data_IF_225094175867
#
_entry.id   IF_225094175867
#
_cell.length_a   1.000
_cell.length_b   1.000
_cell.length_c   1.000
_cell.angle_alpha   90.00
_cell.angle_beta   90.00
_cell.angle_gamma   90.00
#
_symmetry.space_group_name_H-M   'P 1'
#
loop_
_entity.id
_entity.type
_entity.pdbx_description
1 polymer ?
#
# COMPACT_ATOMS: atom_id res chain seq x y z
N UNK A 1 24.21 -25.04 19.03
CA UNK A 1 23.05 -24.84 17.64
C UNK A 1 22.47 -24.53 18.28
N UNK A 2 22.22 -22.99 17.35
CA UNK A 2 20.79 -22.38 18.17
C UNK A 2 19.87 -23.18 17.71
N UNK A 3 18.36 -23.51 18.91
CA UNK A 3 17.18 -23.65 18.20
C UNK A 3 17.01 -22.55 16.66
N UNK A 4 16.52 -23.41 15.58
CA UNK A 4 15.51 -22.74 14.43
C UNK A 4 14.35 -21.37 15.21
N UNK A 5 15.06 -20.10 15.54
CA UNK A 5 13.75 -19.30 16.08
C UNK A 5 12.36 -19.90 15.39
N UNK A 6 11.31 -20.14 16.62
CA UNK A 6 9.98 -20.42 16.38
C UNK A 6 9.92 -19.40 15.23
N UNK A 7 8.80 -19.95 14.34
CA UNK A 7 7.96 -18.68 13.49
C UNK A 7 7.18 -17.73 14.42
N UNK A 8 6.69 -16.83 14.44
CA UNK A 8 5.91 -15.97 14.97
C UNK A 8 4.67 -16.09 14.91
N UNK A 9 4.09 -16.34 16.14
CA UNK A 9 2.53 -16.85 15.87
C UNK A 9 2.21 -15.26 16.32
N UNK A 10 0.82 -15.60 15.46
CA UNK A 10 -0.26 -14.30 15.25
C UNK A 10 -1.80 -14.79 15.55
N UNK A 11 -2.34 -13.22 16.51
CA UNK A 11 -3.67 -13.45 16.53
C UNK A 11 -4.35 -13.22 15.29
N UNK A 12 -5.55 -13.86 14.98
CA UNK A 12 -6.47 -13.56 13.44
C UNK A 12 -7.73 -12.51 13.77
N UNK A 13 -8.62 -11.47 13.17
CA UNK A 13 -9.00 -10.95 12.38
C UNK A 13 -9.26 -9.44 12.63
N UNK A 14 -9.71 -9.05 11.45
CA UNK A 14 -9.69 -7.22 11.49
C UNK A 14 -10.45 -6.69 12.48
N UNK A 15 -10.20 -5.56 13.27
CA UNK A 15 -10.70 -4.86 13.81
C UNK A 15 -11.22 -5.56 15.21
N UNK A 16 -10.64 -6.44 15.28
CA UNK A 16 -11.29 -7.97 16.96
C UNK A 16 -10.23 -6.37 18.22
N UNK A 17 -11.00 -7.02 19.32
CA UNK A 17 -10.26 -6.61 20.59
C UNK A 17 -9.47 -7.69 21.23
N UNK A 18 -8.20 -7.88 20.74
CA UNK A 18 -7.35 -8.93 21.07
C UNK A 18 -7.08 -8.64 22.61
N UNK A 19 -6.39 -9.69 23.17
CA UNK A 19 -5.43 -9.69 24.50
C UNK A 19 -4.43 -10.90 23.80
N UNK A 20 -3.20 -9.76 24.22
CA UNK A 20 -1.75 -11.04 23.97
C UNK A 20 -0.57 -11.10 25.50
N UNK A 21 -0.49 -11.70 25.47
CA UNK A 21 0.29 -11.81 27.05
C UNK A 21 1.90 -12.73 26.38
N UNK A 22 3.49 -11.90 26.64
CA UNK A 22 4.39 -13.13 26.83
C UNK A 22 4.49 -13.76 28.36
N UNK A 23 4.01 -13.74 28.96
CA UNK A 23 4.31 -13.79 30.75
C UNK A 23 2.59 -14.27 30.87
N UNK A 24 2.69 -15.23 31.34
CA UNK A 24 1.13 -15.44 31.84
C UNK A 24 0.87 -14.70 33.27
N UNK A 25 -0.64 -14.24 33.07
CA UNK A 25 -1.27 -12.95 33.71
C UNK A 25 -0.42 -12.37 34.28
N UNK A 26 0.00 -11.45 32.83
CA UNK A 26 0.38 -10.03 32.44
C UNK A 26 -0.47 -9.22 32.67
N UNK A 27 -1.64 -10.00 31.87
CA UNK A 27 -2.53 -8.69 31.62
C UNK A 27 -3.67 -8.35 33.11
N UNK A 28 -4.21 -7.50 33.16
CA UNK A 28 -4.69 -7.09 34.09
C UNK A 28 -6.49 -7.40 33.85
N UNK A 29 -6.43 -8.10 35.17
CA UNK A 29 -7.93 -8.47 35.20
C UNK A 29 -9.21 -7.50 35.74
N UNK A 30 -10.06 -7.30 35.15
CA UNK A 30 -11.68 -6.30 35.24
C UNK A 30 -11.12 -5.02 35.59
N UNK A 31 -10.26 -4.40 34.92
CA UNK A 31 -9.83 -3.37 34.43
C UNK A 31 -8.43 -3.00 34.27
N UNK A 32 -8.29 -1.41 33.71
CA UNK A 32 -6.65 -1.43 32.78
C UNK A 32 -5.87 -0.45 33.77
N UNK A 33 -6.33 0.30 34.74
CA UNK A 33 -5.12 0.62 35.61
C UNK A 33 -5.17 0.70 36.94
N UNK A 34 -4.54 -0.97 37.45
CA UNK A 34 -4.60 -1.42 38.80
C UNK A 34 -3.50 -0.41 39.94
N UNK A 35 -3.66 -0.20 40.87
CA UNK A 35 -2.45 0.58 41.64
C UNK A 35 -1.42 -0.35 41.34
N UNK A 36 -1.18 -1.38 41.12
CA UNK A 36 -0.38 -2.61 40.81
C UNK A 36 -0.30 -3.40 40.13
N UNK A 37 0.24 -3.24 39.14
CA UNK A 37 0.28 -3.91 37.35
C UNK A 37 0.94 -5.33 37.91
N UNK A 38 0.40 -6.81 37.67
CA UNK A 38 1.18 -7.62 37.49
C UNK A 38 3.03 -7.46 36.99
N UNK A 39 3.59 -8.00 38.03
CA UNK A 39 4.78 -8.22 37.64
C UNK A 39 5.23 -6.74 37.93
N UNK A 40 4.69 -6.15 38.39
CA UNK A 40 5.68 -4.55 38.15
C UNK A 40 5.66 -3.49 36.70
N UNK A 41 4.89 -4.11 36.26
CA UNK A 41 4.76 -3.00 34.93
C UNK A 41 3.81 -1.68 35.03
N UNK A 42 4.14 -1.10 33.78
CA UNK A 42 3.21 0.09 33.69
C UNK A 42 2.40 0.05 32.56
N UNK A 43 1.46 0.56 32.96
CA UNK A 43 -0.16 0.51 32.51
C UNK A 43 0.02 1.71 31.31
N UNK A 44 -0.07 1.86 30.07
CA UNK A 44 0.34 3.26 29.16
C UNK A 44 -1.35 2.96 28.02
N UNK A 45 -1.24 4.05 27.74
CA UNK A 45 -2.71 3.50 26.62
C UNK A 45 -1.74 4.62 25.65
N UNK A 46 -1.83 3.75 24.23
CA UNK A 46 -1.94 4.19 22.94
C UNK A 46 -3.26 4.58 22.29
N UNK A 47 -3.98 6.00 21.93
CA UNK A 47 -5.17 6.07 21.37
C UNK A 47 -4.78 6.45 20.29
N UNK A 48 -5.22 5.77 19.19
CA UNK A 48 -5.31 6.02 17.74
C UNK A 48 -6.74 6.60 17.46
N UNK A 49 -7.62 7.05 18.08
CA UNK A 49 -8.35 7.66 17.45
C UNK A 49 -8.99 8.98 19.16
N UNK A 50 -9.88 9.55 18.88
CA UNK A 50 -10.71 10.67 20.01
C UNK A 50 -11.11 9.77 20.66
N UNK A 51 -11.27 10.22 21.78
CA UNK A 51 -11.89 9.30 23.34
C UNK A 51 -13.66 9.20 22.79
N UNK A 52 -14.24 10.33 21.73
CA UNK A 52 -15.48 10.39 21.61
C UNK A 52 -15.17 9.58 20.23
N UNK A 53 -14.66 9.44 19.66
CA UNK A 53 -14.93 8.71 18.52
C UNK A 53 -16.10 7.26 18.43
N UNK A 54 -17.36 7.18 18.00
CA UNK A 54 -18.20 5.87 17.66
C UNK A 54 -17.64 4.88 18.05
N UNK A 55 -17.80 3.86 18.87
CA UNK A 55 -17.56 3.06 19.30
C UNK A 55 -16.80 1.89 18.64
N UNK A 56 -17.61 2.09 16.96
CA UNK A 56 -16.77 1.49 15.64
C UNK A 56 -15.74 1.35 14.95
N UNK A 57 -15.71 3.20 15.56
CA UNK A 57 -14.48 3.36 14.74
C UNK A 57 -13.44 3.67 15.91
N UNK A 58 -13.95 4.05 17.17
CA UNK A 58 -12.84 3.68 18.49
C UNK A 58 -11.67 2.78 18.19
N UNK A 59 -11.03 3.73 18.10
CA UNK A 59 -9.66 2.57 18.43
C UNK A 59 -8.67 3.28 19.67
N UNK A 60 -7.68 1.94 20.42
CA UNK A 60 -6.77 2.13 21.32
C UNK A 60 -6.61 0.95 21.84
N UNK A 61 -4.96 0.77 22.18
CA UNK A 61 -4.84 -0.37 23.14
C UNK A 61 -4.04 -0.02 24.37
N UNK A 62 -3.99 -0.97 25.27
CA UNK A 62 -3.23 -0.74 26.33
C UNK A 62 -2.22 -1.84 26.22
N UNK A 63 -0.81 -1.06 26.88
CA UNK A 63 0.65 -1.73 27.07
C UNK A 63 0.93 -1.46 28.36
N UNK A 64 0.91 -3.38 28.74
CA UNK A 64 1.47 -3.31 29.97
C UNK A 64 3.38 -3.48 29.72
N UNK A 65 4.16 -2.38 30.40
CA UNK A 65 5.81 -2.49 29.81
C UNK A 65 6.43 -2.45 30.67
N UNK A 66 7.22 -2.70 30.33
CA UNK A 66 8.51 -3.08 31.79
C UNK A 66 9.23 -1.12 31.89
N UNK A 67 9.31 -0.48 31.45
CA UNK A 67 9.14 1.20 30.81
C UNK A 67 8.41 2.01 30.48
N UNK A 68 7.64 3.07 30.68
CA UNK A 68 6.98 4.17 30.04
C UNK A 68 7.60 5.00 28.99
N UNK A 69 6.61 4.78 27.90
CA UNK A 69 7.08 5.37 26.51
C UNK A 69 7.84 7.19 27.25
N UNK A 70 7.63 7.44 28.23
CA UNK A 70 7.84 8.85 28.40
C UNK A 70 9.45 8.89 28.70
N UNK A 71 10.44 8.03 29.04
CA UNK A 71 11.52 8.10 29.53
C UNK A 71 12.45 7.47 28.79
N UNK A 72 12.95 9.40 28.06
CA UNK A 72 13.36 9.62 26.77
C UNK A 72 14.26 10.93 27.21
N UNK A 73 15.15 10.97 26.18
CA UNK A 73 16.11 12.09 26.32
C UNK A 73 14.79 13.25 25.08
N UNK A 74 15.22 14.64 25.42
CA UNK A 74 14.54 15.37 24.78
C UNK A 74 14.52 15.12 23.18
N UNK A 75 13.89 15.25 22.45
CA UNK A 75 13.97 14.95 20.78
C UNK A 75 15.16 16.55 20.12
N UNK A 76 16.10 15.79 19.17
CA UNK A 76 16.59 16.77 18.97
C UNK A 76 16.48 16.51 16.79
N UNK A 77 16.74 17.25 16.28
CA UNK A 77 16.51 17.30 15.10
C UNK A 77 17.63 16.62 14.48
N UNK A 78 16.98 15.42 13.71
CA UNK A 78 17.86 14.55 12.63
C UNK A 78 18.21 15.07 11.27
N UNK A 79 19.47 15.69 11.05
CA UNK A 79 20.14 15.53 9.64
C UNK A 79 19.77 14.29 8.45
N UNK A 80 19.02 14.51 7.92
CA UNK A 80 18.43 13.66 7.16
C UNK A 80 19.49 13.00 6.28
N UNK A 81 19.56 11.45 5.51
CA UNK A 81 20.43 11.31 4.39
C UNK A 81 20.36 12.11 2.91
N UNK A 82 19.28 12.64 3.16
CA UNK A 82 18.82 13.10 2.10
C UNK A 82 17.01 13.75 1.84
N UNK A 83 17.03 14.58 1.36
CA UNK A 83 15.96 15.49 1.66
C UNK A 83 14.82 15.37 0.72
N UNK A 84 14.70 13.92 0.34
CA UNK A 84 13.45 13.38 -0.13
C UNK A 84 12.51 12.36 0.40
N UNK A 85 12.46 13.10 1.69
CA UNK A 85 11.49 12.41 2.59
C UNK A 85 10.47 14.03 2.84
N UNK A 86 9.41 14.04 2.31
CA UNK A 86 8.25 15.13 2.49
C UNK A 86 6.81 14.95 3.04
N UNK A 87 6.37 15.56 3.57
CA UNK A 87 4.90 15.51 3.58
C UNK A 87 4.08 16.54 3.68
N UNK A 88 4.41 17.52 3.35
CA UNK A 88 3.95 18.78 2.59
C UNK A 88 3.93 19.43 1.42
N UNK A 89 2.98 19.12 0.23
CA UNK A 89 3.13 19.18 -0.78
C UNK A 89 2.03 20.34 -1.31
N UNK A 90 3.25 21.29 -1.35
CA UNK A 90 3.31 22.76 -2.14
C UNK A 90 4.19 23.08 -2.91
N UNK A 91 4.55 24.31 -3.51
CA UNK A 91 5.23 24.61 -4.82
C UNK A 91 6.56 24.79 -4.41
N UNK A 92 7.00 24.65 -3.25
CA UNK A 92 8.98 25.05 -3.00
C UNK A 92 9.05 23.11 -2.74
N UNK A 93 8.07 22.01 -2.50
CA UNK A 93 8.64 20.70 -2.46
C UNK A 93 7.79 20.08 -3.36
N UNK A 94 6.94 20.43 -3.90
CA UNK A 94 6.55 19.13 -4.86
C UNK A 94 5.94 20.09 -6.69
N UNK A 95 5.30 19.95 -7.20
CA UNK A 95 5.20 20.18 -8.66
C UNK A 95 4.24 19.44 -9.06
N UNK A 96 2.68 19.77 -9.99
CA UNK A 96 2.15 19.00 -10.54
C UNK A 96 2.45 19.33 -11.76
N UNK A 97 2.01 17.76 -12.69
CA UNK A 97 1.80 17.74 -14.22
C UNK A 97 0.76 16.67 -14.04
N UNK A 98 -0.05 17.09 -15.40
CA UNK A 98 -1.17 16.19 -16.18
C UNK A 98 -0.69 15.00 -17.23
N UNK A 99 0.83 15.59 -17.59
CA UNK A 99 1.05 14.18 -18.06
C UNK A 99 1.47 13.02 -17.30
N UNK A 100 1.16 11.43 -17.74
CA UNK A 100 1.26 10.32 -17.73
C UNK A 100 2.62 10.30 -17.33
N UNK A 101 3.33 9.82 -15.81
CA UNK A 101 4.31 9.24 -15.59
C UNK A 101 4.59 7.96 -15.39
N UNK A 102 5.82 7.29 -15.79
CA UNK A 102 6.00 5.50 -15.63
C UNK A 102 7.50 5.65 -15.38
N UNK A 103 7.86 5.25 -14.46
CA UNK A 103 9.29 4.91 -13.78
C UNK A 103 9.56 3.90 -13.34
N UNK A 104 10.93 3.29 -14.16
CA UNK A 104 11.58 2.16 -13.50
C UNK A 104 11.87 1.56 -12.50
N UNK A 105 12.15 0.29 -12.01
CA UNK A 105 12.74 -0.17 -10.79
C UNK A 105 13.81 0.83 -10.23
N UNK A 106 13.72 1.32 -8.92
CA UNK A 106 14.74 2.29 -8.63
C UNK A 106 15.48 0.95 -8.41
N UNK A 107 17.34 0.91 -8.25
CA UNK A 107 18.40 0.75 -7.71
C UNK A 107 18.21 0.53 -5.92
N UNK A 108 18.30 -0.81 -5.67
CA UNK A 108 19.29 -0.70 -4.06
C UNK A 108 20.30 -0.09 -3.93
N UNK A 109 20.48 0.58 -2.86
CA UNK A 109 21.75 0.95 -2.69
C UNK A 109 22.90 0.10 -2.83
N UNK A 110 23.87 0.85 -3.01
CA UNK A 110 25.30 -0.16 -3.34
C UNK A 110 25.74 -0.40 -2.06
N UNK A 111 26.60 -1.49 -2.06
CA UNK A 111 27.15 -2.30 -0.91
C UNK A 111 27.91 -1.39 0.36
N UNK A 112 28.54 -0.24 -0.97
CA UNK A 112 29.28 0.86 0.05
C UNK A 112 28.67 1.61 0.89
N UNK A 113 27.36 2.21 1.00
CA UNK A 113 26.71 3.23 1.18
C UNK A 113 25.37 2.38 2.17
N UNK A 114 25.83 2.22 3.70
CA UNK A 114 24.66 1.68 4.50
C UNK A 114 23.60 2.31 4.68
N UNK A 115 22.44 2.00 4.20
CA UNK A 115 21.17 2.70 4.31
C UNK A 115 20.36 1.89 4.64
N UNK A 116 19.11 1.97 5.92
CA UNK A 116 18.48 1.30 7.02
C UNK A 116 17.12 1.65 6.19
N UNK A 117 16.13 1.03 6.71
CA UNK A 117 14.67 1.56 6.38
C UNK A 117 14.05 2.97 6.42
N UNK A 118 14.85 3.98 7.29
CA UNK A 118 14.26 5.16 7.17
C UNK A 118 15.53 6.11 6.70
N UNK A 119 16.67 5.68 6.61
CA UNK A 119 17.28 6.23 5.50
C UNK A 119 17.07 6.06 4.10
N UNK A 120 16.09 5.02 3.67
CA UNK A 120 16.40 4.18 2.30
C UNK A 120 14.72 4.82 1.83
N UNK A 121 14.06 5.64 2.52
CA UNK A 121 12.73 5.81 2.44
C UNK A 121 12.50 7.35 1.55
N UNK A 122 11.95 7.64 0.83
CA UNK A 122 12.17 8.62 -0.21
C UNK A 122 10.08 8.42 -0.67
N UNK A 123 9.70 9.98 -0.73
CA UNK A 123 8.78 10.16 -1.33
C UNK A 123 8.94 10.83 -2.77
N UNK A 124 7.64 9.74 -3.60
CA UNK A 124 7.29 10.12 -4.86
C UNK A 124 6.65 11.24 -5.09
N UNK A 125 5.22 10.98 -4.80
CA UNK A 125 4.34 12.01 -4.81
C UNK A 125 3.39 12.08 -3.49
N UNK A 126 2.59 13.07 -3.91
CA UNK A 126 0.86 13.40 -2.47
C UNK A 126 0.93 14.21 -2.67
N UNK A 127 -0.45 14.28 -1.56
CA UNK A 127 -1.50 15.67 -1.34
C UNK A 127 -1.61 16.04 -0.23
N UNK A 128 -1.49 17.18 0.02
CA UNK A 128 -2.36 18.10 1.79
C UNK A 128 -0.66 17.91 2.32
N UNK A 129 -1.24 17.79 3.91
CA UNK A 129 -0.53 18.34 4.77
C UNK A 129 -0.72 17.29 5.93
N UNK A 130 0.77 16.78 6.24
CA UNK A 130 0.98 16.10 7.87
C UNK A 130 0.52 17.05 8.58
N UNK A 131 1.06 18.56 9.02
CA UNK A 131 0.09 19.03 10.06
C UNK A 131 -0.80 19.60 10.16
N UNK A 132 -1.95 19.61 8.66
CA UNK A 132 -3.24 19.44 9.16
C UNK A 132 -3.73 18.22 9.59
N UNK A 133 -3.26 17.09 9.20
CA UNK A 133 -3.79 15.91 9.64
C UNK A 133 -4.72 15.24 8.02
N UNK A 134 -4.14 16.00 6.86
CA UNK A 134 -5.42 15.68 5.79
C UNK A 134 -4.28 15.48 4.53
N UNK A 135 -4.42 14.26 3.93
CA UNK A 135 -3.92 13.86 2.84
C UNK A 135 -3.37 12.60 2.61
N UNK A 136 -2.33 12.61 1.95
CA UNK A 136 -1.51 11.19 1.67
C UNK A 136 -0.20 11.58 1.25
N UNK A 137 0.97 10.38 1.29
CA UNK A 137 2.03 10.32 0.73
C UNK A 137 2.39 9.37 0.16
N UNK A 138 2.79 8.95 -0.93
CA UNK A 138 3.51 7.74 -1.53
C UNK A 138 4.92 7.68 -1.74
N UNK A 139 5.56 6.60 -0.72
CA UNK A 139 6.79 6.27 -0.59
C UNK A 139 7.44 5.21 -1.63
N UNK A 140 8.84 5.67 -1.86
CA UNK A 140 9.52 4.47 -2.25
C UNK A 140 10.37 3.90 -0.96
N UNK A 141 11.02 2.66 -0.63
CA UNK A 141 11.93 2.43 0.06
C UNK A 141 12.83 1.41 -0.55
N UNK A 142 14.19 1.47 -0.25
CA UNK A 142 15.70 1.08 -0.79
C UNK A 142 16.30 0.91 0.30
N UNK A 143 16.33 -0.07 1.09
CA UNK A 143 17.46 -0.38 2.25
C UNK A 143 18.34 -1.51 1.97
N UNK A 144 19.67 -1.70 2.29
CA UNK A 144 20.30 -2.75 2.47
C UNK A 144 20.87 -3.16 3.68
N UNK A 145 20.81 -2.49 4.90
CA UNK A 145 20.96 -2.72 6.51
C UNK A 145 19.61 -2.77 6.66
N UNK A 146 19.47 -3.79 7.98
CA UNK A 146 18.94 -3.51 8.93
C UNK A 146 18.89 -2.66 10.15
N UNK A 147 17.72 -1.84 10.93
CA UNK A 147 17.64 -0.86 11.30
C UNK A 147 18.27 -1.70 13.32
N UNK A 148 19.20 -0.63 13.23
CA UNK A 148 20.77 -1.66 14.65
C UNK A 148 20.15 -0.35 15.52
N UNK A 149 19.91 -1.07 16.67
CA UNK A 149 19.76 0.01 18.48
C UNK A 149 18.71 1.38 17.95
N UNK A 150 17.83 1.10 17.03
CA UNK A 150 17.34 2.26 16.55
C UNK A 150 15.35 1.65 15.79
N UNK A 151 14.27 2.56 16.64
CA UNK A 151 13.10 2.29 16.02
C UNK A 151 12.61 3.80 15.67
N UNK A 152 11.76 3.14 14.56
CA UNK A 152 11.06 4.52 13.89
C UNK A 152 9.42 4.78 14.62
N UNK A 153 8.72 5.78 15.39
CA UNK A 153 7.76 6.14 14.81
C UNK A 153 7.46 7.02 14.29
N UNK A 154 6.43 6.79 13.53
CA UNK A 154 5.96 7.79 12.60
C UNK A 154 4.40 7.93 13.59
N UNK A 155 4.53 10.31 13.70
CA UNK A 155 3.29 10.80 14.28
C UNK A 155 2.62 11.22 13.49
N UNK A 156 3.06 11.07 12.15
CA UNK A 156 2.41 12.41 10.71
C UNK A 156 1.12 10.79 10.76
N UNK A 157 0.68 10.35 10.47
CA UNK A 157 -0.07 8.80 10.29
C UNK A 157 0.14 7.38 9.71
N UNK A 158 -0.64 6.34 9.04
CA UNK A 158 -0.29 5.18 8.77
C UNK A 158 0.39 4.70 7.82
N UNK A 159 1.34 4.10 7.51
CA UNK A 159 2.09 3.52 7.16
C UNK A 159 1.65 2.20 6.72
N UNK A 160 0.97 2.02 5.43
CA UNK A 160 0.85 0.42 4.67
C UNK A 160 2.09 0.50 3.84
N UNK A 161 2.72 -0.72 4.10
CA UNK A 161 4.03 -1.12 3.20
C UNK A 161 3.92 -2.61 2.70
N UNK A 162 4.09 -2.25 1.55
CA UNK A 162 3.94 -3.66 0.14
C UNK A 162 5.28 -3.66 -0.07
N UNK A 163 5.89 -4.69 0.80
CA UNK A 163 7.18 -5.30 -0.20
C UNK A 163 7.25 -5.48 -1.43
N UNK A 164 8.34 -5.69 -2.34
CA UNK A 164 8.71 -5.93 -3.43
C UNK A 164 9.78 -6.90 -3.45
N UNK A 165 10.78 -6.60 -2.99
CA UNK A 165 11.85 -7.14 -2.91
C UNK A 165 12.16 -7.37 -1.66
N UNK A 166 12.96 -8.80 -1.19
CA UNK A 166 13.56 -9.34 -0.23
C UNK A 166 12.42 -9.09 1.25
N UNK A 167 12.21 -9.87 1.79
CA UNK A 167 11.39 -10.06 3.37
C UNK A 167 12.05 -8.90 4.41
N UNK A 168 10.30 -8.46 5.05
CA UNK A 168 10.94 -7.30 6.35
C UNK A 168 10.34 -8.08 7.05
N UNK A 169 11.66 -8.42 8.44
CA UNK A 169 11.21 -8.53 9.92
C UNK A 169 11.14 -7.56 10.66
N UNK A 170 10.27 -6.72 11.01
CA UNK A 170 9.58 -6.05 12.36
C UNK A 170 9.19 -5.97 13.35
N UNK A 171 9.88 -5.70 13.87
CA UNK A 171 9.58 -5.74 15.42
C UNK A 171 8.67 -4.61 16.19
N UNK A 172 7.67 -4.67 16.67
CA UNK A 172 6.59 -3.50 17.02
C UNK A 172 6.66 -3.70 18.35
N UNK A 173 5.92 -2.68 19.19
CA UNK A 173 5.36 -2.80 20.06
C UNK A 173 4.46 -3.81 20.94
N UNK A 174 3.85 -3.90 20.20
CA UNK A 174 2.81 -5.37 20.21
C UNK A 174 3.52 -6.92 19.65
N UNK A 175 4.28 -7.03 19.36
CA UNK A 175 5.21 -7.98 18.76
C UNK A 175 6.17 -8.31 17.40
N UNK A 176 6.33 -8.93 17.31
CA UNK A 176 6.97 -9.33 15.71
C UNK A 176 6.07 -9.76 14.54
N UNK A 177 6.48 -9.35 13.19
CA UNK A 177 5.78 -9.06 12.04
C UNK A 177 6.55 -9.64 11.20
N UNK A 178 6.93 -10.77 10.62
CA UNK A 178 7.75 -11.11 8.90
C UNK A 178 6.62 -11.32 8.13
N UNK A 179 7.06 -10.52 7.11
CA UNK A 179 6.34 -9.41 5.66
C UNK A 179 6.62 -10.00 4.49
N UNK A 180 6.58 -10.52 3.46
CA UNK A 180 7.35 -11.07 2.01
C UNK A 180 6.60 -10.00 1.03
N UNK A 181 7.16 -10.53 0.02
CA UNK A 181 6.41 -9.92 -1.35
C UNK A 181 5.30 -11.16 -1.87
N UNK A 182 4.13 -9.83 -1.71
CA UNK A 182 2.90 -11.22 -1.75
C UNK A 182 2.24 -10.80 -0.45
N UNK A 183 2.72 -10.13 0.27
CA UNK A 183 2.22 -9.98 1.51
C UNK A 183 2.13 -7.81 1.92
N UNK A 184 1.31 -7.24 2.87
CA UNK A 184 1.24 -6.19 3.04
C UNK A 184 1.35 -5.80 4.68
N UNK A 185 1.28 -4.70 5.15
CA UNK A 185 1.43 -4.71 6.27
C UNK A 185 1.06 -3.46 7.01
N UNK A 186 -0.25 -2.92 7.52
CA UNK A 186 -0.34 -1.65 8.01
C UNK A 186 0.43 -1.58 9.48
N UNK A 187 1.08 -0.55 10.13
CA UNK A 187 2.08 0.40 10.96
C UNK A 187 1.41 1.49 11.62
N UNK A 188 0.20 0.95 12.22
CA UNK A 188 -0.60 2.88 13.12
C UNK A 188 0.54 3.93 13.20
N UNK A 189 -0.24 4.92 13.32
CA UNK A 189 0.18 6.31 13.47
C UNK A 189 0.92 6.38 15.24
N UNK A 190 1.88 6.54 15.97
CA UNK A 190 2.06 6.63 16.55
C UNK A 190 3.17 5.13 17.59
N UNK A 191 2.72 4.19 16.88
CA UNK A 191 3.19 2.86 17.55
C UNK A 191 5.30 3.05 16.53
N UNK A 192 6.07 2.59 17.64
CA UNK A 192 7.42 2.20 17.26
C UNK A 192 7.31 0.72 16.50
N UNK A 193 8.24 1.05 15.56
CA UNK A 193 8.91 0.26 15.36
C UNK A 193 10.27 -0.19 14.79
N UNK A 194 11.15 -1.42 14.54
CA UNK A 194 12.16 -1.65 13.64
C UNK A 194 12.46 -2.59 12.98
N UNK A 195 12.78 -2.72 11.42
CA UNK A 195 12.94 -3.07 10.50
C UNK A 195 14.12 -3.68 10.30
N UNK A 196 13.80 -4.92 10.15
CA UNK A 196 15.26 -6.11 9.63
C UNK A 196 15.09 -6.73 8.45
N UNK A 197 16.59 -7.42 7.67
CA UNK A 197 16.39 -7.30 6.32
C UNK A 197 16.93 -8.77 6.28
N UNK A 198 16.10 -9.94 6.52
CA UNK A 198 16.86 -11.18 6.53
C UNK A 198 17.27 -12.13 6.13
N UNK A 199 16.75 -11.55 4.29
CA UNK A 199 17.19 -11.78 3.00
C UNK A 199 18.30 -10.93 2.39
N UNK A 200 18.66 -9.81 3.56
CA UNK A 200 19.73 -8.86 2.97
C UNK A 200 18.70 -7.66 2.33
N UNK A 201 19.17 -6.92 1.11
CA UNK A 201 18.73 -5.93 0.41
C UNK A 201 17.05 -6.06 0.34
N UNK A 202 16.31 -4.81 0.52
CA UNK A 202 15.26 -5.32 0.55
C UNK A 202 15.05 -3.59 -0.11
N UNK A 203 13.54 -3.71 -0.99
CA UNK A 203 12.95 -2.45 -1.58
C UNK A 203 11.27 -2.45 -1.48
N UNK A 204 10.74 -1.93 -1.60
CA UNK A 204 8.88 -2.09 -1.70
C UNK A 204 8.35 -0.31 -1.80
N UNK A 205 7.00 -0.57 -1.59
CA UNK A 205 6.50 0.51 -1.47
C UNK A 205 5.98 1.15 -0.10
N UNK A 206 5.26 2.39 0.20
CA UNK A 206 4.58 2.57 1.15
C UNK A 206 3.48 3.93 0.91
N UNK A 207 2.28 3.49 1.40
CA UNK A 207 1.64 4.83 1.32
C UNK A 207 1.57 4.67 2.57
N UNK A 208 1.49 6.41 3.55
CA UNK A 208 1.10 7.01 4.31
C UNK A 208 -0.15 8.14 4.30
N UNK A 209 -1.39 7.72 5.10
CA UNK A 209 -2.11 8.56 5.27
C UNK A 209 -2.10 9.20 6.29
N UNK A 210 -2.93 10.77 6.22
CA UNK A 210 -2.50 11.68 7.28
C UNK A 210 -4.33 11.61 7.65
N UNK A 211 -4.90 11.27 8.82
CA UNK A 211 -6.19 12.22 9.72
C UNK A 211 -6.63 10.96 9.61
N UNK A 212 -6.54 10.07 9.09
CA UNK A 212 -7.39 8.44 8.82
C UNK A 212 -6.91 7.00 8.91
N UNK A 213 -7.69 5.61 9.22
CA UNK A 213 -7.19 5.00 9.31
C UNK A 213 -7.32 3.66 8.40
N UNK A 214 -6.70 2.97 7.57
CA UNK A 214 -7.39 1.72 6.69
C UNK A 214 -8.66 1.10 7.73
N UNK A 215 -9.64 0.29 6.71
CA UNK A 215 -10.05 -0.02 7.12
C UNK A 215 -11.17 -0.79 5.64
N UNK A 216 -11.77 -2.18 5.92
CA UNK A 216 -12.19 -2.88 5.27
C UNK A 216 -13.02 -2.11 4.48
N UNK A 217 -13.53 -2.27 2.91
CA UNK A 217 -14.12 -1.78 1.81
C UNK A 217 -15.98 -2.14 2.63
N UNK A 218 -16.75 -1.25 2.61
CA UNK A 218 -18.08 -1.92 2.45
C UNK A 218 -18.67 -2.94 1.24
N UNK A 219 -18.70 -3.73 1.45
CA UNK A 219 -19.35 -5.25 0.39
C UNK A 219 -20.01 -4.69 -0.27
N UNK A 220 -20.93 -4.08 -0.19
CA UNK A 220 -22.53 -3.83 -1.05
C UNK A 220 -23.32 -4.72 -1.06
N UNK A 221 -23.30 -4.98 -2.68
CA UNK A 221 -24.17 -6.23 -3.29
C UNK A 221 -22.98 -7.54 -2.49
N UNK A 222 -21.95 -7.56 -2.20
CA UNK A 222 -21.15 -8.76 -2.33
C UNK A 222 -21.63 -9.28 -1.23
N UNK A 223 -22.07 -8.43 -0.48
CA UNK A 223 -22.71 -9.49 1.13
C UNK A 223 -21.61 -9.53 2.45
N UNK A 224 -21.76 -10.56 2.60
CA UNK A 224 -20.88 -10.33 3.81
C UNK A 224 -20.04 -11.22 3.77
N UNK A 225 -19.18 -11.53 2.88
CA UNK A 225 -18.04 -12.73 2.70
C UNK A 225 -17.62 -11.81 1.44
N UNK A 226 -16.43 -11.94 1.15
CA UNK A 226 -15.46 -11.72 -0.31
C UNK A 226 -14.15 -11.32 0.06
N UNK A 227 -13.97 -10.42 -1.22
CA UNK A 227 -12.64 -9.68 -1.04
C UNK A 227 -11.17 -10.02 -0.27
N UNK A 228 -10.88 -9.26 0.77
CA UNK A 228 -10.06 -9.62 1.70
C UNK A 228 -10.81 -10.16 3.00
N UNK A 229 -10.89 -11.27 3.39
CA UNK A 229 -11.71 -11.70 4.78
C UNK A 229 -10.79 -11.08 5.64
N UNK A 230 -12.15 -10.82 6.71
CA UNK A 230 -11.27 -10.23 8.28
C UNK A 230 -10.53 -10.93 8.63
N UNK A 231 -10.75 -12.47 9.18
CA UNK A 231 -10.25 -13.71 9.51
C UNK A 231 -8.58 -13.62 9.31
N UNK A 232 -8.24 -13.41 8.07
CA UNK A 232 -6.78 -13.11 7.25
C UNK A 232 -5.90 -12.29 7.84
N UNK A 233 -6.14 -11.23 8.32
CA UNK A 233 -5.35 -10.30 9.15
C UNK A 233 -4.89 -10.99 10.47
N UNK A 234 -3.49 -10.85 10.40
CA UNK A 234 -2.81 -11.04 11.47
C UNK A 234 -2.21 -9.79 12.19
N UNK A 235 -2.25 -10.18 13.30
CA UNK A 235 -1.67 -9.50 14.59
C UNK A 235 -0.59 -10.15 15.41
N UNK A 236 0.49 -9.45 15.64
CA UNK A 236 1.65 -10.36 16.53
C UNK A 236 1.06 -10.39 17.55
N UNK A 237 1.74 -11.74 18.69
CA UNK A 237 1.40 -11.43 19.82
C UNK A 237 2.58 -11.06 20.47
N UNK A 238 2.10 -10.58 21.29
CA UNK A 238 3.36 -9.81 22.73
C UNK A 238 4.44 -10.83 22.56
N UNK A 239 5.79 -9.89 22.48
CA UNK A 239 6.51 -9.94 22.74
C UNK A 239 7.87 -9.17 23.21
N UNK A 240 8.70 -9.07 24.22
CA UNK A 240 9.53 -8.09 24.46
C UNK A 240 11.00 -7.94 24.93
N UNK A 241 11.82 -7.45 24.71
CA UNK A 241 13.07 -7.23 25.55
C UNK A 241 13.16 -6.45 26.97
N UNK A 242 13.98 -6.96 27.96
CA UNK A 242 13.88 -6.47 29.00
C UNK A 242 15.57 -6.10 29.05
N UNK A 243 16.22 -6.18 28.42
CA UNK A 243 17.93 -6.19 28.70
C UNK A 243 18.01 -4.72 28.71
N UNK A 244 18.83 -3.88 28.96
CA UNK A 244 19.80 -2.82 29.39
C UNK A 244 20.40 -2.48 27.84
N UNK A 245 20.21 -1.49 27.04
CA UNK A 245 20.66 -0.85 25.65
C UNK A 245 21.08 0.33 26.24
N UNK A 246 21.98 0.80 26.29
CA UNK A 246 22.20 2.68 26.51
C UNK A 246 22.25 3.00 25.09
N UNK A 247 21.88 4.15 25.05
CA UNK A 247 21.88 5.08 23.78
C UNK A 247 20.75 4.55 22.75
N UNK A 248 19.92 3.44 22.89
CA UNK A 248 18.84 3.37 21.97
C UNK A 248 18.12 4.18 21.36
N UNK A 249 17.99 4.53 20.12
CA UNK A 249 17.95 6.21 19.57
C UNK A 249 16.38 5.80 18.79
N UNK A 250 15.46 6.70 19.34
CA UNK A 250 14.01 6.85 18.62
C UNK A 250 13.96 7.56 17.95
N UNK A 251 14.19 7.00 16.37
CA UNK A 251 14.10 8.01 15.21
C UNK A 251 11.94 8.45 15.14
N UNK A 252 11.46 9.96 15.45
CA UNK A 252 10.65 10.21 15.70
C UNK A 252 10.06 10.85 14.19
N UNK A 253 9.22 10.93 13.18
CA UNK A 253 8.80 11.55 12.41
C UNK A 253 7.97 12.43 12.69
N UNK A 254 7.64 13.53 12.73
CA UNK A 254 6.69 14.74 12.97
C UNK A 254 6.48 15.85 12.29
N UNK A 255 5.62 15.93 11.36
CA UNK A 255 5.29 16.95 10.79
C UNK A 255 6.46 16.96 9.75
N UNK A 256 6.41 16.27 8.59
CA UNK A 256 7.70 15.59 7.67
C UNK A 256 9.02 15.54 7.88
N UNK A 257 9.41 16.46 9.15
CA UNK A 257 10.89 15.95 9.84
C UNK A 257 10.90 15.06 10.70
N UNK A 258 12.21 14.71 10.79
CA UNK A 258 13.00 13.39 11.38
C UNK A 258 13.62 13.86 12.56
N UNK A 259 13.27 13.59 13.66
CA UNK A 259 14.42 13.83 15.12
C UNK A 259 14.70 12.48 15.72
N UNK A 260 15.41 12.68 16.85
CA UNK A 260 16.00 11.97 17.39
C UNK A 260 15.66 11.92 19.03
N UNK A 261 15.92 10.99 19.62
CA UNK A 261 15.91 11.17 20.74
C UNK A 261 16.41 9.25 21.12
N UNK A 262 17.06 9.95 22.56
CA UNK A 262 17.61 8.21 23.09
C UNK A 262 17.04 8.21 24.46
N UNK A 263 17.18 6.52 24.75
CA UNK A 263 16.86 6.21 25.88
C UNK A 263 17.85 5.23 25.85
N UNK A 264 17.74 4.62 27.34
CA UNK A 264 19.04 3.22 27.69
C UNK A 264 18.19 1.60 28.18
N UNK A 265 17.21 1.96 26.92
CA UNK A 265 16.71 0.38 26.85
C UNK A 265 15.61 0.14 25.83
N UNK A 266 15.75 -1.28 25.44
CA UNK A 266 14.82 -1.52 23.80
C UNK A 266 13.19 -0.60 24.41
N UNK A 267 12.77 0.11 23.20
CA UNK A 267 11.20 0.83 23.26
C UNK A 267 10.19 -1.22 22.94
N UNK A 268 11.03 -2.05 22.64
CA UNK A 268 9.92 -3.19 22.30
C UNK A 268 9.88 -3.99 23.38
N UNK A 269 9.19 -3.30 24.76
CA UNK A 269 9.34 -3.90 26.34
C UNK A 269 8.08 -3.96 26.34
N UNK A 270 6.91 -4.01 26.13
CA UNK A 270 5.39 -4.44 26.32
C UNK A 270 5.43 -6.25 26.74
N UNK A 271 5.43 -6.16 27.88
CA UNK A 271 5.13 -7.29 28.37
C UNK A 271 3.87 -8.01 27.77
N UNK A 272 2.79 -7.63 27.75
CA UNK A 272 1.59 -7.69 27.88
C UNK A 272 0.70 -6.70 26.83
N UNK A 273 -0.12 -6.71 25.95
CA UNK A 273 -1.25 -6.14 25.42
C UNK A 273 -2.52 -6.54 25.46
N UNK A 274 -3.92 -5.11 25.21
CA UNK A 274 -4.98 -5.80 24.73
C UNK A 274 -5.69 -4.11 24.56
N UNK A 275 -6.52 -4.57 23.50
CA UNK A 275 -7.33 -3.53 22.15
C UNK A 275 -7.46 -3.72 21.07
N UNK A 276 -7.88 -2.77 20.19
CA UNK A 276 -8.38 -2.95 19.05
C UNK A 276 -7.54 -2.17 17.79
N UNK A 277 -6.03 -1.21 18.56
CA UNK A 277 -5.33 -0.64 17.42
C UNK A 277 -4.08 -1.70 17.67
N UNK A 278 -3.74 -1.87 16.56
CA UNK A 278 -2.36 -2.54 16.56
C UNK A 278 -1.95 -3.00 15.12
N UNK A 279 -0.88 -3.15 14.75
CA UNK A 279 0.17 -3.30 13.83
C UNK A 279 -0.39 -4.51 13.21
N UNK A 280 -0.40 -4.92 11.51
CA UNK A 280 -1.26 -6.18 11.14
C UNK A 280 -1.21 -6.19 9.69
N UNK A 281 -0.32 -7.50 9.25
CA UNK A 281 -0.49 -8.06 8.15
C UNK A 281 -1.35 -9.06 7.31
N UNK A 282 -1.32 -8.70 5.92
CA UNK A 282 -2.24 -9.47 4.90
C UNK A 282 -1.44 -10.31 4.05
N UNK A 283 -1.61 -11.35 3.62
CA UNK A 283 -1.42 -11.95 2.65
C UNK A 283 -2.61 -12.08 1.45
N UNK A 284 -1.82 -11.20 0.24
CA UNK A 284 -2.75 -10.65 -0.87
C UNK A 284 -3.15 -11.89 -1.84
N UNK A 285 -2.30 -13.33 -1.54
CA UNK A 285 -2.68 -14.63 -2.38
C UNK A 285 -3.78 -15.12 -1.56
N UNK A 286 -4.59 -14.53 -0.43
CA UNK A 286 -5.94 -15.56 -0.06
C UNK A 286 -6.78 -14.40 -0.18
N UNK A 287 -6.50 -13.22 -1.06
CA UNK A 287 -7.48 -12.35 -1.30
C UNK A 287 -9.18 -12.96 -1.94
N UNK A 288 -10.27 -13.14 -1.75
CA UNK A 288 -11.51 -13.68 -2.56
C UNK A 288 -11.79 -12.97 -4.00
N UNK A 289 -11.14 -12.77 -5.25
CA UNK A 289 -11.45 -11.80 -6.33
C UNK A 289 -12.67 -12.02 -6.60
N UNK A 290 -14.09 -10.94 -6.54
CA UNK A 290 -15.46 -10.37 -7.46
C UNK A 290 -14.72 -10.32 -9.28
N UNK A 291 -15.60 -10.78 -9.89
CA UNK A 291 -15.45 -9.68 -11.24
C UNK A 291 -16.51 -10.42 -12.31
N UNK A 292 -16.86 -10.28 -13.36
CA UNK A 292 -17.32 -10.52 -14.33
C UNK A 292 -17.45 -11.71 -14.47
N UNK A 293 -18.89 -12.51 -14.43
CA UNK A 293 -18.76 -14.14 -15.09
C UNK A 293 -19.97 -14.41 -16.65
N UNK A 294 -19.90 -13.04 -16.67
CA UNK A 294 -20.85 -13.20 -18.33
C UNK A 294 -20.54 -12.00 -19.72
N UNK A 295 -20.13 -11.01 -19.28
CA UNK A 295 -19.92 -9.73 -20.13
C UNK A 295 -19.21 -8.50 -19.62
N UNK A 296 -18.59 -7.97 -20.15
CA UNK A 296 -17.61 -6.80 -19.77
C UNK A 296 -16.37 -6.86 -18.85
N UNK A 297 -16.07 -5.72 -18.45
CA UNK A 297 -15.25 -5.49 -17.32
C UNK A 297 -15.44 -4.85 -16.10
N UNK A 298 -15.17 -5.18 -15.32
CA UNK A 298 -15.76 -4.72 -13.72
C UNK A 298 -14.93 -3.98 -13.27
N UNK A 299 -15.36 -2.70 -12.92
CA UNK A 299 -14.40 -1.54 -12.31
C UNK A 299 -13.44 -2.02 -11.44
N UNK A 300 -12.62 -1.51 -11.40
CA UNK A 300 -11.23 -1.87 -10.61
C UNK A 300 -11.46 -1.88 -9.03
N UNK A 301 -12.34 -1.21 -8.26
CA UNK A 301 -12.56 -0.96 -7.26
C UNK A 301 -13.09 -2.26 -6.80
N UNK A 302 -13.85 -3.08 -7.48
CA UNK A 302 -14.11 -4.42 -6.87
C UNK A 302 -12.72 -5.21 -6.38
N UNK A 303 -11.84 -4.95 -6.89
CA UNK A 303 -10.66 -5.77 -6.29
C UNK A 303 -9.79 -4.72 -4.59
N UNK A 304 -11.00 -4.06 -4.15
CA UNK A 304 -10.09 -3.06 -2.75
C UNK A 304 -9.95 -4.00 -1.58
N UNK A 305 -8.55 -4.02 -1.64
CA UNK A 305 -8.20 -4.68 -0.28
C UNK A 305 -8.30 -3.67 1.03
N UNK A 306 -7.98 -2.35 1.12
CA UNK A 306 -7.82 -1.51 2.49
C UNK A 306 -8.83 -0.36 1.66
N UNK A 307 -9.40 0.51 2.29
CA UNK A 307 -9.52 1.84 1.87
C UNK A 307 -9.69 2.88 3.13
N UNK A 308 -8.99 4.12 3.11
CA UNK A 308 -8.93 4.99 4.32
C UNK A 308 -10.06 6.05 3.41
N UNK A 309 -11.37 6.01 4.26
CA UNK A 309 -12.05 6.79 4.22
C UNK A 309 -12.15 8.74 4.15
N UNK A 310 -12.28 9.59 3.38
CA UNK A 310 -12.35 10.80 3.33
C UNK A 310 -13.86 11.33 4.46
N UNK A 311 -13.45 12.90 4.61
CA UNK A 311 -15.20 13.33 5.43
C UNK A 311 -16.09 13.79 4.41
N UNK A 312 -15.96 12.83 3.17
CA UNK A 312 -17.12 13.23 1.82
C UNK A 312 -17.59 11.21 1.83
N UNK A 313 -18.77 11.10 2.70
CA UNK A 313 -19.47 9.03 2.11
C UNK A 313 -18.93 9.19 0.68
N UNK A 314 -18.57 7.88 0.66
CA UNK A 314 -18.28 7.32 -0.77
C UNK A 314 -16.88 7.82 -1.64
N UNK A 315 -16.23 8.32 -0.72
CA UNK A 315 -15.11 9.28 -1.47
C UNK A 315 -13.82 8.76 -0.63
N UNK A 316 -13.02 7.93 -0.95
CA UNK A 316 -11.98 7.25 -0.69
C UNK A 316 -10.56 8.38 -0.37
N UNK A 317 -9.80 8.98 0.60
CA UNK A 317 -8.81 9.56 0.77
C UNK A 317 -7.78 9.05 -0.12
N UNK A 318 -8.06 7.25 0.41
CA UNK A 318 -7.11 6.45 -0.42
C UNK A 318 -7.41 4.80 -0.50
N UNK A 319 -7.46 4.36 -1.48
CA UNK A 319 -7.89 2.89 -1.71
C UNK A 319 -6.62 1.93 -2.32
N UNK A 320 -6.29 0.95 -1.32
CA UNK A 320 -5.84 -0.18 -1.64
C UNK A 320 -6.36 -1.18 -2.38
N UNK A 321 -6.07 -0.99 -4.09
CA UNK A 321 -6.83 -2.12 -4.83
C UNK A 321 -5.57 -3.16 -5.16
N UNK A 322 -5.82 -4.52 -5.69
CA UNK A 322 -4.71 -5.21 -6.13
C UNK A 322 -5.29 -5.90 -7.42
N UNK A 323 -4.58 -6.15 -8.24
CA UNK A 323 -4.75 -7.14 -9.47
C UNK A 323 -4.16 -8.18 -9.46
N UNK A 324 -4.70 -9.19 -8.80
CA UNK A 324 -4.54 -10.47 -8.34
C UNK A 324 -4.57 -11.64 -9.56
N UNK A 325 -4.20 -12.37 -9.25
CA UNK A 325 -4.36 -14.23 -10.52
C UNK A 325 -5.58 -14.17 -9.90
N UNK A 326 -6.32 -14.51 -10.92
CA UNK A 326 -8.04 -14.23 -11.50
C UNK A 326 -8.15 -14.97 -13.05
N UNK A 327 -9.34 -15.88 -13.07
CA UNK A 327 -10.41 -16.30 -14.03
C UNK A 327 -10.72 -15.06 -15.01
N UNK A 328 -10.40 -15.02 -16.48
CA UNK A 328 -11.18 -14.27 -17.32
C UNK A 328 -12.14 -15.06 -18.19
N UNK A 329 -13.46 -14.64 -17.97
CA UNK A 329 -14.42 -15.87 -19.03
C UNK A 329 -15.40 -14.80 -19.41
N UNK A 330 -15.36 -13.19 -19.24
CA UNK A 330 -16.06 -12.65 -20.10
C UNK A 330 -16.12 -12.69 -21.77
N UNK A 331 -17.30 -12.98 -21.79
CA UNK A 331 -17.67 -13.31 -23.60
C UNK A 331 -17.52 -12.18 -24.05
N UNK A 332 -17.75 -12.04 -25.67
CA UNK A 332 -17.26 -11.11 -26.59
C UNK A 332 -16.87 -9.55 -25.83
N UNK A 333 -16.33 -9.69 -25.40
CA UNK A 333 -15.78 -8.70 -24.38
C UNK A 333 -14.16 -8.11 -24.59
N UNK A 334 -14.01 -6.99 -25.15
CA UNK A 334 -12.73 -6.59 -24.64
C UNK A 334 -12.06 -6.30 -23.27
N UNK A 335 -11.47 -7.77 -23.30
CA UNK A 335 -11.13 -8.37 -21.61
C UNK A 335 -9.86 -7.36 -20.38
N UNK A 336 -9.24 -6.70 -21.17
CA UNK A 336 -8.18 -5.64 -20.83
C UNK A 336 -9.06 -4.49 -20.01
N UNK A 337 -8.02 -3.55 -19.28
CA UNK A 337 -8.93 -2.81 -18.57
C UNK A 337 -9.32 -1.62 -19.68
N UNK A 338 -10.28 -0.87 -20.03
CA UNK A 338 -11.17 -0.08 -20.65
C UNK A 338 -10.48 1.31 -20.69
N UNK A 339 -10.07 2.25 -22.14
CA UNK A 339 -9.82 3.33 -22.03
C UNK A 339 -10.57 4.13 -21.15
N UNK A 340 -9.53 4.81 -20.25
CA UNK A 340 -10.45 5.75 -18.89
C UNK A 340 -9.87 6.83 -18.72
N UNK A 341 -10.74 7.80 -18.64
CA UNK A 341 -10.38 9.72 -17.69
C UNK A 341 -11.25 9.32 -16.15
N UNK A 342 -10.48 9.66 -15.37
CA UNK A 342 -10.93 9.46 -13.85
C UNK A 342 -11.05 10.77 -12.79
N UNK A 343 -11.97 10.99 -12.04
CA UNK A 343 -11.97 11.93 -11.10
C UNK A 343 -10.79 11.64 -10.14
N UNK A 344 -10.25 10.46 -9.68
CA UNK A 344 -9.35 10.09 -9.07
C UNK A 344 -7.95 10.08 -9.62
N UNK A 345 -6.83 9.92 -8.85
CA UNK A 345 -5.65 9.86 -9.80
C UNK A 345 -4.80 8.28 -9.20
N UNK A 346 -4.25 7.81 -10.34
CA UNK A 346 -4.30 6.78 -9.91
C UNK A 346 -2.53 6.08 -10.03
N UNK A 347 -2.05 5.74 -8.75
CA UNK A 347 -0.61 5.11 -8.66
C UNK A 347 -0.35 3.92 -8.60
N UNK A 348 0.40 3.31 -9.78
CA UNK A 348 0.59 1.44 -10.00
C UNK A 348 1.39 1.12 -9.60
N UNK A 349 1.63 0.33 -8.56
CA UNK A 349 2.78 -0.49 -8.46
C UNK A 349 2.91 -1.83 -9.26
N UNK A 350 4.16 -2.74 -9.18
CA UNK A 350 4.00 -3.72 -9.37
C UNK A 350 4.99 -4.82 -8.83
N UNK A 351 4.55 -5.82 -7.97
CA UNK A 351 4.98 -6.76 -6.95
C UNK A 351 6.32 -8.02 -7.71
N UNK A 352 5.43 -8.81 -8.57
CA UNK A 352 6.04 -9.85 -9.02
C UNK A 352 5.29 -9.72 -10.58
N UNK A 353 5.66 -10.22 -11.56
CA UNK A 353 5.05 -10.73 -12.96
C UNK A 353 4.95 -9.66 -13.85
N UNK A 354 3.91 -9.40 -14.77
CA UNK A 354 3.65 -8.66 -16.08
C UNK A 354 2.28 -8.19 -15.54
N UNK A 355 2.04 -6.67 -15.70
CA UNK A 355 0.41 -6.50 -15.46
C UNK A 355 -0.06 -6.32 -17.31
N UNK A 356 -1.54 -6.96 -17.19
CA UNK A 356 -1.78 -7.37 -18.26
C UNK A 356 -2.53 -6.22 -19.59
N UNK A 357 -2.81 -5.01 -19.04
CA UNK A 357 -2.26 -3.48 -19.50
C UNK A 357 -1.17 -2.69 -20.19
N UNK A 358 -0.03 -3.09 -20.34
CA UNK A 358 1.17 -2.99 -20.39
C UNK A 358 2.02 -3.84 -20.70
N UNK A 359 1.96 -3.71 -21.84
CA UNK A 359 3.51 -5.32 -23.05
C UNK A 359 4.56 -5.10 -22.30
N UNK A 360 5.34 -4.00 -22.30
CA UNK A 360 6.80 -3.72 -21.45
C UNK A 360 6.60 -2.43 -21.01
N UNK A 361 7.99 -2.18 -20.15
CA UNK A 361 8.39 -1.50 -19.70
C UNK A 361 7.97 -0.91 -18.44
N UNK A 362 6.74 -1.98 -17.89
CA UNK A 362 6.39 -1.35 -16.13
C UNK A 362 6.87 -2.95 -15.64
N UNK A 363 7.89 -2.99 -14.62
CA UNK A 363 8.89 -3.96 -14.03
C UNK A 363 8.51 -4.29 -12.72
N UNK A 364 8.58 -5.33 -11.63
CA UNK A 364 8.56 -5.65 -10.71
C UNK A 364 9.83 -4.32 -9.54
N UNK A 365 8.32 -3.52 -9.02
CA UNK A 365 9.66 -2.02 -8.32
C UNK A 365 9.27 -0.80 -9.03
N UNK A 366 8.80 -1.29 -10.41
CA UNK A 366 8.83 0.19 -11.19
C UNK A 366 7.05 0.63 -10.60
N UNK A 367 6.72 2.05 -11.39
CA UNK A 367 5.49 2.39 -10.68
C UNK A 367 5.06 3.34 -11.89
N UNK A 368 3.87 3.49 -11.97
CA UNK A 368 3.24 4.73 -13.27
C UNK A 368 2.12 5.86 -12.36
N UNK A 369 1.78 6.95 -12.72
CA UNK A 369 1.13 7.91 -12.72
C UNK A 369 0.24 8.29 -13.66
N UNK A 370 -1.27 7.84 -13.31
CA UNK A 370 -2.00 8.72 -14.19
C UNK A 370 -3.29 9.63 -13.14
N UNK A 371 -2.61 10.99 -13.71
CA UNK A 371 -3.50 12.23 -12.67
C UNK A 371 -4.65 12.13 -13.04
N UNK A 372 -5.81 12.74 -11.86
CA UNK A 372 -7.06 13.56 -12.36
C UNK A 372 -6.94 13.59 -14.03
N UNK A 373 -8.46 13.09 -14.38
CA UNK A 373 -8.92 13.48 -15.62
C UNK A 373 -7.76 13.08 -17.26
N UNK A 374 -6.46 12.62 -17.20
CA UNK A 374 -5.73 12.69 -17.72
C UNK A 374 -5.56 10.77 -18.22
N UNK A 375 -6.12 11.40 -19.52
CA UNK A 375 -6.47 9.69 -20.37
C UNK A 375 -6.05 8.23 -20.14
N UNK A 376 -5.78 7.26 -20.14
CA UNK A 376 -4.76 6.08 -19.84
C UNK A 376 -6.21 4.81 -20.37
N UNK A 377 -5.12 4.30 -20.37
CA UNK A 377 -5.99 2.65 -21.17
C UNK A 377 -4.84 1.61 -21.35
N UNK A 378 -5.29 0.31 -21.75
CA UNK A 378 -3.94 -0.50 -22.59
C UNK A 378 -3.39 -0.01 -24.09
N UNK A 379 -1.99 0.18 -23.78
CA UNK A 379 -1.20 0.12 -24.97
C UNK A 379 -1.71 -0.59 -26.21
N UNK A 380 -0.92 -0.02 -27.48
CA UNK A 380 -1.26 0.31 -28.87
C UNK A 380 -0.53 -1.21 -28.96
N UNK A 381 -0.06 -2.43 -28.47
CA UNK A 381 0.29 -3.63 -28.62
C UNK A 381 -0.96 -4.31 -28.05
N UNK A 382 -0.81 -4.52 -26.51
CA UNK A 382 -1.79 -4.73 -26.11
C UNK A 382 -3.81 -4.70 -27.16
N UNK A 383 -4.07 -3.86 -27.25
CA UNK A 383 -4.84 -3.09 -27.84
C UNK A 383 -5.09 -4.55 -29.13
N UNK A 384 -3.99 -4.24 -29.95
CA UNK A 384 -4.15 -5.00 -31.57
C UNK A 384 -4.15 -6.70 -31.29
N UNK A 385 -3.25 -7.04 -30.32
CA UNK A 385 -3.07 -8.45 -29.87
C UNK A 385 -4.49 -9.20 -29.42
N UNK A 386 -5.38 -8.07 -28.72
CA UNK A 386 -6.77 -8.88 -28.20
C UNK A 386 -7.53 -8.67 -29.26
N UNK A 387 -7.80 -7.51 -30.07
CA UNK A 387 -8.62 -7.67 -31.62
C UNK A 387 -7.96 -8.77 -32.22
N UNK A 388 -7.02 -8.98 -32.49
CA UNK A 388 -6.64 -9.74 -33.38
C UNK A 388 -7.05 -11.40 -32.69
N UNK A 389 -7.30 -11.69 -31.94
CA UNK A 389 -7.84 -13.36 -30.62
C UNK A 389 -9.30 -13.25 -31.16
N UNK A 390 -9.74 -12.36 -32.40
CA UNK A 390 -11.44 -12.15 -32.28
C UNK A 390 -12.07 -13.06 -30.89
N UNK A 391 -13.43 -13.59 -31.64
CA UNK A 391 -14.47 -14.23 -30.37
C UNK A 391 -14.06 -15.56 -29.70
N UNK A 392 -13.00 -16.01 -30.41
CA UNK A 392 -12.64 -16.90 -29.75
C UNK A 392 -11.68 -16.80 -28.47
N UNK A 393 -12.63 -16.62 -27.22
CA UNK A 393 -12.11 -15.88 -25.97
C UNK A 393 -12.36 -17.31 -25.11
N UNK A 394 -11.72 -18.27 -25.13
CA UNK A 394 -11.90 -19.81 -23.84
C UNK A 394 -11.57 -19.02 -22.66
N UNK A 395 -12.14 -19.42 -22.01
CA UNK A 395 -11.75 -19.10 -19.97
C UNK A 395 -9.92 -19.37 -19.67
N UNK A 396 -9.57 -18.64 -19.34
CA UNK A 396 -7.84 -18.32 -19.29
C UNK A 396 -7.78 -17.75 -17.64
N UNK A 397 -6.82 -18.27 -17.09
CA UNK A 397 -6.04 -17.75 -15.84
C UNK A 397 -4.87 -17.12 -15.78
N UNK A 398 -5.10 -15.66 -15.46
CA UNK A 398 -4.04 -15.24 -15.35
C UNK A 398 -3.52 -15.39 -14.22
N UNK A 399 -2.21 -15.70 -13.96
CA UNK A 399 -1.07 -16.09 -12.96
C UNK A 399 0.14 -15.78 -12.54
N UNK A 400 0.99 -15.92 -11.92
CA UNK A 400 2.27 -15.48 -11.59
C UNK A 400 2.63 -13.88 -12.04
N UNK A 401 1.41 -13.07 -11.46
CA UNK A 401 1.68 -11.91 -11.36
C UNK A 401 0.69 -10.79 -9.76
N UNK A 402 1.13 -9.96 -9.79
CA UNK A 402 0.51 -9.06 -8.57
C UNK A 402 0.67 -7.76 -9.05
N UNK A 403 -0.05 -6.79 -9.78
CA UNK A 403 -0.05 -5.57 -9.39
C UNK A 403 -0.78 -4.83 -8.08
N UNK A 404 -0.66 -3.42 -8.11
CA UNK A 404 -1.57 -2.91 -7.42
C UNK A 404 -2.05 -1.35 -7.47
N UNK A 405 -2.65 -0.86 -7.19
CA UNK A 405 -2.59 0.80 -7.35
C UNK A 405 -3.07 1.32 -6.21
N UNK A 406 -2.79 2.40 -5.30
CA UNK A 406 -2.95 3.48 -5.00
C UNK A 406 -3.50 4.38 -4.62
N UNK A 407 -4.82 4.62 -5.29
CA UNK A 407 -5.84 5.87 -5.80
C UNK A 407 -6.43 6.40 -4.85
N UNK A 408 -6.65 7.90 -5.04
CA UNK A 408 -6.87 8.70 -4.52
C UNK A 408 -7.67 9.93 -4.85
N UNK A 409 -8.91 10.61 -4.59
CA UNK A 409 -9.33 11.92 -5.16
C UNK A 409 -8.76 12.91 -4.94
N UNK A 410 -7.80 13.09 -4.21
CA UNK A 410 -6.73 14.08 -4.46
C UNK A 410 -6.21 14.62 -5.46
N UNK A 411 -5.32 15.60 -5.82
CA UNK A 411 -4.47 15.46 -7.03
C UNK A 411 -2.97 15.72 -6.58
N UNK A 412 -2.48 14.16 -6.97
CA UNK A 412 -0.97 13.96 -6.27
C UNK A 412 -0.30 15.45 -7.42
N UNK A 413 0.58 16.07 -6.19
CA UNK A 413 1.88 16.58 -6.75
C UNK A 413 3.10 15.69 -6.55
N UNK A 414 4.50 16.17 -7.45
CA UNK A 414 5.39 14.71 -7.81
C UNK A 414 6.45 15.93 -6.74
N UNK A 415 7.28 14.79 -6.58
CA UNK A 415 8.68 15.44 -5.78
C UNK A 415 9.12 16.01 -6.79
N UNK A 416 10.52 16.71 -6.42
CA UNK A 416 11.11 17.36 -7.89
C UNK A 416 11.89 16.27 -8.54
N UNK A 417 12.86 15.72 -7.21
CA UNK A 417 14.16 14.47 -7.59
C UNK A 417 13.09 13.39 -8.40
N UNK A 418 11.93 12.86 -8.39
CA UNK A 418 11.13 11.82 -9.00
C UNK A 418 10.90 12.32 -10.63
N UNK A 419 10.81 13.47 -10.67
CA UNK A 419 10.50 13.88 -12.20
C UNK A 419 11.74 14.33 -13.09
N UNK A 420 12.77 14.68 -11.92
CA UNK A 420 14.32 14.32 -12.53
C UNK A 420 14.86 12.82 -12.65
N UNK A 421 14.49 11.88 -12.10
CA UNK A 421 15.11 10.58 -11.98
C UNK A 421 15.52 10.32 -13.12
N UNK A 422 16.81 9.57 -13.21
CA UNK A 422 17.08 8.44 -14.73
C UNK A 422 16.39 7.46 -14.93
N UNK A 423 15.31 7.14 -13.77
CA UNK A 423 14.51 5.95 -13.97
C UNK A 423 13.30 5.98 -14.50
N UNK A 424 12.72 7.98 -14.67
CA UNK A 424 11.46 8.11 -15.32
C UNK A 424 11.55 7.92 -16.94
N UNK A 425 10.80 7.32 -17.15
CA UNK A 425 10.62 6.92 -19.14
C UNK A 425 9.68 7.97 -19.20
N UNK A 426 11.01 9.01 -19.85
CA UNK A 426 10.46 9.95 -20.94
C UNK A 426 9.25 9.69 -22.23
N UNK A 427 9.67 8.63 -22.42
CA UNK A 427 8.46 8.15 -23.67
C UNK A 427 7.45 7.12 -23.16
N UNK A 428 6.93 7.40 -22.14
CA UNK A 428 6.39 6.70 -21.80
C UNK A 428 4.65 6.64 -22.92
N UNK A 429 4.55 7.90 -23.16
CA UNK A 429 3.52 8.22 -24.01
C UNK A 429 3.34 7.76 -25.12
N UNK A 430 4.37 7.19 -25.66
CA UNK A 430 4.87 6.31 -27.26
C UNK A 430 4.28 5.19 -27.22
N UNK A 431 3.76 4.74 -25.86
CA UNK A 431 2.96 3.08 -26.03
C UNK A 431 1.08 3.40 -26.17
N UNK A 432 0.99 4.44 -26.56
CA UNK A 432 -0.48 4.70 -27.33
C UNK A 432 -0.53 5.44 -28.60
N UNK A 433 0.96 6.06 -29.25
CA UNK A 433 1.00 6.59 -30.58
C UNK A 433 0.46 5.69 -31.61
N UNK A 434 0.75 4.44 -31.50
CA UNK A 434 0.47 3.54 -32.62
C UNK A 434 -1.16 3.35 -32.50
N UNK A 435 -1.66 3.82 -31.95
CA UNK A 435 -3.20 2.78 -31.76
C UNK A 435 -3.84 4.39 -33.28
N UNK A 436 -4.64 3.32 -33.88
CA UNK A 436 -5.12 3.78 -35.26
C UNK A 436 -6.29 3.62 -35.48
N UNK A 437 -7.31 4.47 -36.08
CA UNK A 437 -8.46 4.41 -36.37
C UNK A 437 -8.84 3.23 -36.80
N UNK A 438 -10.17 2.40 -36.39
CA UNK A 438 -10.54 1.18 -37.03
C UNK A 438 -11.98 1.29 -37.70
N UNK A 439 -12.66 2.70 -37.49
CA UNK A 439 -13.76 2.92 -37.88
C UNK A 439 -14.10 2.32 -39.01
N UNK A 440 -15.23 2.08 -39.32
CA UNK A 440 -15.55 1.99 -40.54
C UNK A 440 -17.24 1.72 -40.93
N UNK A 441 -17.58 3.16 -41.37
CA UNK A 441 -19.35 3.42 -42.02
C UNK A 441 -19.91 2.56 -42.36
N UNK A 442 -19.59 1.98 -43.22
CA UNK A 442 -19.70 0.75 -44.47
C UNK A 442 -19.78 -0.50 -43.76
N UNK A 443 -19.48 -1.05 -42.62
CA UNK A 443 -19.17 -2.05 -42.39
C UNK A 443 -20.80 -2.60 -41.28
N UNK A 444 -21.84 -3.30 -41.65
CA UNK A 444 -23.14 -3.35 -40.79
C UNK A 444 -24.56 -3.26 -41.30
N UNK A 445 -24.20 -2.51 -43.05
CA UNK A 445 -25.10 -2.51 -43.65
C UNK A 445 -25.47 -3.55 -44.64
N UNK A 446 -26.42 -4.45 -44.17
CA UNK A 446 -26.44 -5.24 -45.21
C UNK A 446 -27.43 -4.41 -46.25
N UNK A 447 -26.97 -4.51 -47.41
CA UNK A 447 -27.92 -3.32 -48.69
C UNK A 447 -28.94 -4.36 -48.36
N UNK A 448 -29.82 -3.84 -47.90
CA UNK A 448 -31.56 -4.59 -48.33
C UNK A 448 -31.90 -4.11 -50.10
N UNK A 449 -31.81 -4.64 -50.54
CA UNK A 449 -32.57 -4.87 -51.64
C UNK A 449 -32.21 -3.92 -52.61
N UNK A 450 -31.76 -3.31 -53.51
CA UNK A 450 -31.97 -2.76 -54.83
C UNK A 450 -30.98 -3.89 -55.68
N UNK A 451 -32.10 -5.30 -56.70
CA UNK A 451 -31.74 -5.77 -57.85
C UNK A 451 -31.83 -4.10 -58.88
N UNK A 452 -30.41 -4.43 -59.13
CA UNK A 452 -30.21 -3.08 -60.36
C UNK A 452 -29.69 -4.13 -61.54
N UNK A 453 -31.40 -4.39 -61.79
CA UNK A 453 -31.14 -5.68 -63.21
C UNK A 453 -30.20 -5.16 -64.45
N UNK A 454 -29.41 -5.89 -65.24
CA UNK A 454 -28.90 -5.27 -65.92
C UNK A 454 -29.28 -5.45 -67.00
N UNK A 455 -29.47 -4.13 -67.42
CA UNK A 455 -30.10 -3.92 -68.99
C UNK A 455 -28.99 -3.57 -69.74
N UNK A 456 -28.41 -4.95 -70.47
CA UNK A 456 -28.12 -5.22 -71.76
C UNK A 456 -29.12 -4.73 -72.74
N UNK A 457 -29.25 -3.87 -73.62
CA UNK A 457 -30.19 -3.42 -74.63
C UNK A 457 -29.31 -1.91 -75.67
N UNK A 458 -28.79 -2.62 -76.50
CA UNK A 458 -28.56 -1.40 -78.15
C UNK A 458 -29.78 -0.62 -78.53
N UNK A 459 -28.81 0.09 -79.63
CA UNK A 459 -30.13 0.97 -80.92
C UNK A 459 -30.52 2.05 -80.15
N UNK A 460 -30.03 2.97 -80.90
CA UNK A 460 -29.90 3.27 -82.16
C UNK A 460 -28.45 4.48 -82.34
#
# INVERSE_FOLDING_TARGET
>A
MEKPSAEPEYLSGFGNHFESEALPGALTRGQNSPLKCPYGLYAEQISGTSFTAPRKLNQRSWLYRIKPSVTHEPFHARVPRHERLVSEFNQTTSSATPTQLRWKPVNIPDSGSSTDFIDGLYTVCGSGSSFIRHGYAIHMYAANKSMDGCALCNADGDFLIVPQKGRLSITTECGKLQVSPGEMVVLPQGFRFSVNLPDGPSRGYVAEIFGAHFQLPDLGPIGANGLAAARDFLVPTAWFEENYQPGYTIVQKFGGELFTAKQDFSPFNVVAWHGNYAPYKYDLGKFCPFNTVLCDHGDPSVNTVLTAPSDKPGVALLDFVIFPPRWLVAEHTFRPPYYHRNCMSEFMGLIYGVYEAKADGFLPGGASLHSCMTPHGPDTTTYEATIACGDNSEPFRIGGTLAFMFESYLIPRICPWALESPDLDKNYYQCWIGLRPHFSPHNGVEENGTLTISATGRVA
#
